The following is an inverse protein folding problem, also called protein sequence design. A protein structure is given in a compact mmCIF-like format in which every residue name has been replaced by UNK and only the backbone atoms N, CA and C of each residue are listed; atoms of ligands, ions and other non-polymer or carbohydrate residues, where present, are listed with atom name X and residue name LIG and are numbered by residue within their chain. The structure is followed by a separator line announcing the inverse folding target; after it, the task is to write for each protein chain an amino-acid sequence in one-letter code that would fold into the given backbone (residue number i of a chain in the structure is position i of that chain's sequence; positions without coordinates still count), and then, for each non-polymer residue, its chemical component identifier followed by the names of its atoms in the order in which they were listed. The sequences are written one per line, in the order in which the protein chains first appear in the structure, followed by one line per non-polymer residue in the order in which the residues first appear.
data_IF_188303027772
#
_entry.id   IF_188303027772
#
_cell.length_a   1.000
_cell.length_b   1.000
_cell.length_c   1.000
_cell.angle_alpha   90.00
_cell.angle_beta   90.00
_cell.angle_gamma   90.00
#
_symmetry.space_group_name_H-M   'P 1'
#
loop_
_entity.id
_entity.type
_entity.pdbx_description
1 polymer ?
#
# COMPACT_ATOMS: atom_id res chain seq x y z
N UNK A 1 0.94 24.99 5.82
CA UNK A 1 2.33 24.83 5.44
C UNK A 1 2.60 23.59 4.36
N UNK A 2 3.91 24.22 3.21
CA UNK A 2 3.80 23.71 2.10
C UNK A 2 4.21 21.99 2.77
N UNK A 3 3.59 21.68 1.59
CA UNK A 3 4.19 20.18 1.26
C UNK A 3 3.63 19.18 2.52
N UNK A 4 2.66 19.71 3.11
CA UNK A 4 1.53 19.26 4.45
C UNK A 4 0.43 19.17 3.96
N UNK A 5 -0.26 18.02 4.21
CA UNK A 5 -2.16 18.08 3.66
C UNK A 5 -2.39 18.79 4.75
N UNK A 6 -3.57 19.40 4.23
CA UNK A 6 -4.30 20.34 5.22
C UNK A 6 -5.33 19.67 7.11
N UNK A 7 -4.81 20.44 7.55
CA UNK A 7 -5.36 19.73 9.20
C UNK A 7 -6.88 20.28 9.39
N UNK A 8 -7.83 19.73 9.09
CA UNK A 8 -9.40 20.62 9.23
C UNK A 8 -9.64 20.64 10.53
N UNK A 9 -9.82 21.61 11.03
CA UNK A 9 -10.47 21.93 12.44
C UNK A 9 -11.99 21.73 12.73
N UNK A 10 -12.38 21.31 13.68
CA UNK A 10 -13.44 21.41 14.00
C UNK A 10 -13.83 22.73 14.69
N UNK A 11 -15.20 23.28 13.95
CA UNK A 11 -15.30 25.04 14.59
C UNK A 11 -16.99 24.90 15.15
N UNK A 12 -16.83 25.62 16.08
CA UNK A 12 -17.62 26.50 17.19
C UNK A 12 -17.99 27.67 16.86
N UNK A 13 -19.09 28.09 16.07
CA UNK A 13 -19.50 29.19 16.19
C UNK A 13 -19.42 30.12 17.54
N UNK A 14 -18.88 31.22 17.84
CA UNK A 14 -19.53 32.01 18.94
C UNK A 14 -20.20 32.87 19.03
N UNK A 15 -19.47 33.98 18.15
CA UNK A 15 -20.38 35.42 17.35
C UNK A 15 -19.51 35.65 16.26
N UNK A 16 -20.39 36.48 15.52
CA UNK A 16 -19.62 37.42 14.07
C UNK A 16 -18.49 37.40 14.14
N UNK A 17 -17.68 37.57 15.21
CA UNK A 17 -16.38 38.27 15.13
C UNK A 17 -15.52 37.14 16.06
N UNK A 18 -15.80 36.24 16.57
CA UNK A 18 -15.60 35.00 17.38
C UNK A 18 -15.76 33.36 17.07
N UNK A 19 -14.94 32.75 16.73
CA UNK A 19 -14.84 31.18 16.76
C UNK A 19 -14.08 30.21 17.84
N UNK A 20 -14.28 29.29 17.69
CA UNK A 20 -13.58 28.21 18.93
C UNK A 20 -12.92 27.44 17.95
N UNK A 21 -11.55 26.75 17.55
CA UNK A 21 -11.29 25.80 16.11
C UNK A 21 -10.51 24.73 17.42
N UNK A 22 -10.81 23.71 17.31
CA UNK A 22 -10.02 22.44 17.88
C UNK A 22 -9.29 22.03 17.19
N UNK A 23 -7.82 21.97 16.70
CA UNK A 23 -7.15 20.76 15.66
C UNK A 23 -6.94 19.92 16.15
N UNK A 24 -6.84 18.85 15.91
CA UNK A 24 -6.22 17.35 16.23
C UNK A 24 -4.17 18.14 15.09
N UNK A 25 -3.48 17.87 16.31
CA UNK A 25 -2.09 18.29 15.96
C UNK A 25 -1.24 16.47 15.98
N UNK A 26 -1.46 16.00 16.34
CA UNK A 26 -1.49 14.42 16.41
C UNK A 26 -0.09 13.80 15.47
N UNK A 27 -0.51 14.87 14.21
CA UNK A 27 0.74 14.23 13.14
C UNK A 27 1.49 15.35 12.65
N UNK A 28 0.77 16.63 12.87
CA UNK A 28 1.44 17.61 12.52
C UNK A 28 2.15 18.29 12.49
N UNK A 29 3.23 18.37 11.41
CA UNK A 29 4.71 18.97 11.48
C UNK A 29 4.96 20.18 11.95
N UNK A 30 5.31 20.40 12.89
CA UNK A 30 6.02 21.59 13.55
C UNK A 30 6.14 22.46 13.05
N UNK A 31 6.53 24.13 13.24
CA UNK A 31 6.60 25.03 12.39
C UNK A 31 5.35 25.82 12.31
N UNK A 32 5.43 27.33 11.43
CA UNK A 32 4.17 27.54 10.73
C UNK A 32 2.96 27.36 9.72
N UNK A 33 2.30 27.44 10.44
CA UNK A 33 1.02 26.99 9.21
C UNK A 33 -0.34 28.25 9.18
N UNK A 34 -0.99 28.43 8.14
CA UNK A 34 -1.44 29.39 7.55
C UNK A 34 -2.86 29.31 7.87
N UNK A 35 -3.36 29.45 8.61
CA UNK A 35 -5.29 29.28 8.52
C UNK A 35 -6.16 29.73 7.78
N UNK A 36 -6.53 28.95 7.33
CA UNK A 36 -7.72 29.08 6.22
C UNK A 36 -9.28 29.36 6.53
N UNK A 37 -10.12 29.99 6.83
CA UNK A 37 -11.70 30.41 6.79
C UNK A 37 -12.48 30.56 5.73
N UNK A 38 -13.20 29.23 5.88
CA UNK A 38 -14.27 29.26 4.82
C UNK A 38 -15.58 29.78 5.37
N UNK A 39 -16.45 30.56 5.18
CA UNK A 39 -17.99 31.02 5.43
C UNK A 39 -18.89 30.02 4.55
N UNK A 40 -20.00 29.37 5.50
CA UNK A 40 -20.97 29.09 4.41
C UNK A 40 -21.64 29.49 3.41
N UNK A 41 -21.33 30.57 3.10
CA UNK A 41 -21.34 31.24 1.51
C UNK A 41 -20.54 30.74 0.67
N UNK A 42 -19.49 30.44 0.85
CA UNK A 42 -18.29 29.88 0.52
C UNK A 42 -17.02 30.81 0.59
N UNK A 43 -17.14 32.13 1.19
CA UNK A 43 -16.57 33.28 1.31
C UNK A 43 -15.13 32.57 2.06
N UNK A 44 -14.12 32.99 1.77
CA UNK A 44 -12.68 32.49 2.13
C UNK A 44 -11.70 33.34 2.39
N UNK A 45 -10.85 33.70 4.05
CA UNK A 45 -10.13 33.97 4.00
C UNK A 45 -8.65 33.41 4.50
N UNK A 46 -7.31 34.00 4.54
CA UNK A 46 -6.17 33.36 4.92
C UNK A 46 -5.32 34.33 5.85
N UNK A 47 -5.47 33.62 7.26
CA UNK A 47 -4.51 34.33 7.80
C UNK A 47 -3.10 33.25 7.57
N UNK A 48 -1.88 34.12 7.17
CA UNK A 48 -0.77 33.62 6.41
C UNK A 48 0.25 33.15 8.20
N UNK A 49 1.01 32.14 8.13
CA UNK A 49 2.06 31.97 9.22
C UNK A 49 1.06 32.69 10.82
N UNK A 50 0.14 32.64 10.80
CA UNK A 50 -0.55 32.90 12.13
C UNK A 50 -0.90 31.93 13.12
N UNK A 51 -0.52 30.43 12.69
CA UNK A 51 -0.38 29.76 13.73
C UNK A 51 0.68 28.70 13.78
N UNK A 52 1.06 28.74 14.90
CA UNK A 52 2.77 28.06 14.99
C UNK A 52 2.27 26.98 15.50
N UNK A 53 2.82 25.34 15.58
CA UNK A 53 2.21 24.43 16.24
C UNK A 53 4.13 24.34 16.25
N UNK A 54 4.42 23.64 18.24
CA UNK A 54 5.68 23.47 18.44
C UNK A 54 6.24 22.18 18.30
N UNK A 55 7.49 22.17 18.36
CA UNK A 55 8.03 21.31 18.17
C UNK A 55 8.63 20.05 18.93
N UNK A 56 8.44 18.86 19.17
CA UNK A 56 8.86 18.39 20.47
C UNK A 56 9.93 17.29 19.74
N UNK A 57 10.76 17.03 20.86
CA UNK A 57 11.55 16.05 20.49
C UNK A 57 10.96 14.73 20.40
N UNK A 58 11.07 14.05 19.28
CA UNK A 58 10.92 12.41 19.04
C UNK A 58 11.67 11.28 20.04
N UNK A 59 10.83 10.63 20.43
CA UNK A 59 11.50 9.32 20.89
C UNK A 59 11.53 8.31 20.15
N UNK A 60 12.48 7.45 20.09
CA UNK A 60 12.43 6.06 19.98
C UNK A 60 12.37 4.79 20.74
N UNK A 61 11.20 4.11 21.05
CA UNK A 61 11.81 2.86 21.80
C UNK A 61 11.91 1.75 21.42
N UNK A 62 11.51 1.62 20.68
CA UNK A 62 11.66 0.04 19.29
C UNK A 62 11.40 0.00 18.16
N UNK A 63 11.63 -1.03 17.91
CA UNK A 63 11.56 -1.72 16.11
C UNK A 63 11.00 -2.86 16.37
N UNK A 64 10.15 -3.04 15.09
CA UNK A 64 9.57 -4.50 14.80
C UNK A 64 9.27 -4.33 13.57
N UNK A 65 10.11 -5.24 13.26
CA UNK A 65 11.32 -6.53 13.78
C UNK A 65 12.38 -5.95 13.93
N UNK A 66 13.14 -6.33 14.98
CA UNK A 66 14.30 -5.55 15.69
C UNK A 66 15.57 -5.95 14.89
N UNK A 67 15.01 -7.28 14.08
CA UNK A 67 16.01 -8.15 13.77
C UNK A 67 15.67 -8.50 11.96
N UNK A 68 17.13 -7.75 11.24
CA UNK A 68 16.86 -7.39 9.71
C UNK A 68 18.21 -9.11 9.00
N UNK A 69 17.66 -9.95 8.43
CA UNK A 69 19.25 -10.49 7.50
C UNK A 69 19.56 -9.75 6.60
N UNK A 70 20.66 -10.14 6.28
CA UNK A 70 21.20 -9.54 4.79
C UNK A 70 20.75 -9.88 3.68
N UNK A 71 20.53 -9.28 2.92
CA UNK A 71 19.43 -9.22 1.89
C UNK A 71 17.96 -8.84 1.57
N UNK A 72 17.70 -8.33 3.36
CA UNK A 72 16.36 -7.91 3.16
C UNK A 72 16.20 -6.74 2.12
N UNK A 73 15.19 -6.35 1.58
CA UNK A 73 14.79 -5.74 0.87
C UNK A 73 13.43 -4.71 1.48
N UNK A 74 13.67 -4.09 1.26
CA UNK A 74 11.93 -3.20 1.21
C UNK A 74 11.23 -3.85 2.59
N UNK A 75 11.91 -4.31 4.08
CA UNK A 75 10.72 -4.81 4.94
C UNK A 75 10.38 -3.62 5.45
N UNK A 76 9.04 -3.80 5.87
CA UNK A 76 8.44 -2.91 6.60
C UNK A 76 8.75 -3.14 7.81
N UNK A 77 9.33 -1.97 9.02
CA UNK A 77 9.65 -1.78 10.11
C UNK A 77 8.98 -1.01 11.12
N UNK A 78 8.28 -1.11 11.73
CA UNK A 78 6.91 -0.50 12.74
C UNK A 78 8.21 0.08 14.01
N UNK A 79 8.52 1.13 14.06
CA UNK A 79 8.75 1.83 15.70
C UNK A 79 7.52 2.60 15.97
N UNK A 80 8.12 2.24 17.30
CA UNK A 80 7.09 2.70 18.01
C UNK A 80 7.88 3.80 19.16
N UNK A 81 7.58 4.82 19.57
CA UNK A 81 8.08 6.09 20.20
C UNK A 81 7.10 6.91 20.59
N UNK A 82 7.84 8.25 20.73
CA UNK A 82 6.28 9.51 20.91
C UNK A 82 6.99 10.23 20.09
N UNK A 83 5.89 11.40 19.68
CA UNK A 83 6.44 12.96 18.86
C UNK A 83 6.55 12.34 17.92
N UNK A 84 6.40 11.65 16.95
CA UNK A 84 6.33 11.67 15.87
C UNK A 84 5.61 12.25 14.72
N UNK A 85 6.04 12.74 13.42
CA UNK A 85 5.21 14.12 12.76
C UNK A 85 5.31 13.39 11.08
N UNK A 86 4.49 13.89 10.55
CA UNK A 86 4.35 13.69 9.14
C UNK A 86 5.13 14.41 8.34
N UNK A 87 6.13 13.30 7.47
CA UNK A 87 7.56 14.29 6.87
C UNK A 87 9.05 13.56 7.76
N UNK A 88 8.54 13.08 9.11
CA UNK A 88 9.91 12.48 9.37
C UNK A 88 10.42 11.64 9.12
N UNK A 89 11.78 11.69 8.91
CA UNK A 89 12.99 10.98 8.23
C UNK A 89 13.64 9.91 8.82
N UNK A 90 13.83 8.90 8.71
CA UNK A 90 14.18 7.71 9.32
C UNK A 90 16.05 7.29 8.96
N UNK A 91 16.84 7.44 9.85
CA UNK A 91 18.46 6.85 9.39
C UNK A 91 19.00 5.77 10.10
N UNK A 92 20.03 4.88 9.59
CA UNK A 92 19.77 3.71 10.51
C UNK A 92 21.95 3.96 10.56
N UNK A 93 22.59 3.92 11.46
CA UNK A 93 23.40 3.83 11.41
C UNK A 93 24.39 2.31 11.25
N UNK A 94 25.69 2.45 10.45
CA UNK A 94 26.37 1.75 9.65
C UNK A 94 26.69 2.03 8.33
N UNK A 95 27.42 0.81 7.40
CA UNK A 95 27.21 1.28 5.93
C UNK A 95 26.04 -0.13 4.99
N UNK A 96 25.39 -0.38 4.35
CA UNK A 96 24.95 -1.14 3.56
C UNK A 96 23.29 -1.59 4.73
N UNK A 97 22.61 -0.21 5.20
CA UNK A 97 21.62 -0.09 5.72
C UNK A 97 20.84 1.09 5.19
N UNK A 98 19.76 1.18 4.46
CA UNK A 98 18.61 2.12 3.74
C UNK A 98 17.63 1.98 4.32
N UNK A 99 17.06 3.33 5.03
CA UNK A 99 15.58 3.64 4.82
C UNK A 99 15.18 4.14 4.09
N UNK A 100 13.32 3.83 3.94
CA UNK A 100 13.03 4.25 2.35
C UNK A 100 12.08 5.53 3.23
N UNK A 101 11.29 5.75 2.64
CA UNK A 101 10.11 6.80 2.87
C UNK A 101 9.39 6.02 4.07
N UNK A 102 9.63 7.03 5.79
CA UNK A 102 8.99 6.59 6.16
C UNK A 102 7.47 7.20 6.71
N UNK A 103 6.55 6.84 7.22
CA UNK A 103 5.27 7.03 6.95
C UNK A 103 4.36 6.70 8.76
N UNK A 104 4.47 7.89 9.14
CA UNK A 104 3.69 8.09 10.63
C UNK A 104 2.05 7.86 11.18
N UNK A 105 1.79 6.76 11.07
CA UNK A 105 0.74 6.52 11.45
C UNK A 105 -0.05 7.24 12.75
N UNK A 106 1.02 7.57 13.75
CA UNK A 106 0.27 7.93 15.12
C UNK A 106 1.57 8.83 16.07
N UNK A 107 1.15 9.57 16.30
CA UNK A 107 2.37 10.31 17.37
C UNK A 107 3.10 9.05 17.86
N UNK A 108 3.19 8.06 18.04
CA UNK A 108 3.81 6.78 18.43
C UNK A 108 4.39 5.88 17.43
N UNK A 109 3.77 5.80 16.86
CA UNK A 109 3.70 5.16 15.70
C UNK A 109 4.71 5.39 14.38
N UNK A 110 5.48 4.84 13.51
CA UNK A 110 6.01 5.40 12.50
C UNK A 110 6.61 4.15 11.39
N UNK A 111 6.48 3.64 10.63
CA UNK A 111 6.38 2.42 9.92
C UNK A 111 7.27 2.98 8.50
N UNK A 112 8.30 2.24 8.05
CA UNK A 112 9.77 2.65 7.60
C UNK A 112 10.08 1.14 6.83
N UNK A 113 10.13 1.13 5.13
CA UNK A 113 10.62 -0.21 5.10
C UNK A 113 12.39 0.28 4.82
N UNK A 114 12.60 -0.61 5.24
CA UNK A 114 14.38 -0.97 5.55
C UNK A 114 15.00 -1.86 4.65
N UNK A 115 15.79 -1.58 3.66
CA UNK A 115 16.91 -2.54 2.64
C UNK A 115 17.97 -2.63 3.49
N UNK A 116 18.47 -3.89 3.37
CA UNK A 116 19.53 -4.19 3.66
C UNK A 116 20.48 -5.01 2.96
N UNK A 117 21.52 -4.41 2.65
CA UNK A 117 22.31 -4.65 1.12
C UNK A 117 23.13 -6.31 1.66
N UNK A 118 23.40 -7.20 0.75
CA UNK A 118 24.20 -8.42 1.02
C UNK A 118 25.15 -8.19 1.56
N UNK A 119 26.57 -7.10 1.83
CA UNK A 119 27.21 -6.80 2.39
C UNK A 119 27.13 -5.78 3.48
N UNK A 120 26.25 -5.42 4.02
CA UNK A 120 25.62 -4.99 5.41
C UNK A 120 26.86 -5.49 6.39
N UNK A 121 27.56 -4.95 7.11
CA UNK A 121 28.08 -5.39 8.65
C UNK A 121 26.84 -5.77 9.23
N UNK A 122 27.47 -7.20 10.05
CA UNK A 122 26.43 -7.96 11.41
C UNK A 122 26.56 -6.77 12.93
N UNK A 123 25.64 -6.97 12.85
CA UNK A 123 25.59 -6.60 14.70
C UNK A 123 24.44 -5.36 14.91
N UNK A 124 24.60 -4.98 15.92
CA UNK A 124 23.29 -4.00 16.08
C UNK A 124 23.90 -2.29 15.59
N UNK A 125 22.60 -1.88 15.21
CA UNK A 125 22.28 -0.63 14.85
C UNK A 125 21.58 0.27 15.58
N UNK A 126 21.93 1.67 15.50
CA UNK A 126 21.09 3.23 16.04
C UNK A 126 20.01 3.13 14.73
N UNK A 127 18.87 3.41 15.61
CA UNK A 127 18.11 4.10 14.87
C UNK A 127 17.54 5.49 14.72
N UNK A 128 17.90 6.60 13.77
CA UNK A 128 17.44 7.50 14.22
C UNK A 128 16.53 7.94 13.42
N UNK A 129 15.12 9.10 14.51
CA UNK A 129 14.04 9.56 14.41
C UNK A 129 14.11 11.56 14.07
N UNK A 130 14.43 11.29 12.64
CA UNK A 130 14.40 13.08 12.72
C UNK A 130 13.01 13.54 12.00
N UNK A 131 12.31 15.04 12.95
CA UNK A 131 11.01 15.18 12.19
C UNK A 131 11.66 16.47 11.57
N UNK A 132 10.77 17.04 11.42
CA UNK A 132 10.88 18.23 10.15
C UNK A 132 11.63 19.49 10.72
N UNK A 133 11.72 19.77 11.92
CA UNK A 133 12.13 20.97 12.72
C UNK A 133 13.58 20.13 12.99
N UNK A 134 13.77 19.09 12.84
CA UNK A 134 15.40 18.90 13.16
C UNK A 134 15.82 18.26 14.81
N UNK A 135 14.48 18.32 15.16
CA UNK A 135 15.12 17.50 16.58
C UNK A 135 14.67 15.86 15.94
N UNK A 136 15.37 15.22 16.82
CA UNK A 136 16.26 13.97 16.76
C UNK A 136 15.75 13.11 18.09
N UNK A 137 15.35 11.64 17.74
CA UNK A 137 14.85 10.83 18.70
C UNK A 137 16.07 9.73 18.41
N UNK A 138 16.74 9.02 19.27
CA UNK A 138 17.74 7.57 18.57
C UNK A 138 17.41 6.67 19.90
N UNK A 139 17.30 5.22 18.52
CA UNK A 139 16.97 4.70 19.39
C UNK A 139 18.02 3.18 19.23
N UNK A 140 19.23 3.29 20.15
CA UNK A 140 20.34 2.65 20.65
C UNK A 140 20.30 1.04 20.52
N UNK A 141 20.94 0.03 18.94
CA UNK A 141 20.97 -0.88 19.21
C UNK A 141 19.91 -1.10 19.13
N UNK A 142 19.14 -1.19 18.76
CA UNK A 142 17.44 -1.46 18.59
C UNK A 142 16.96 -2.34 17.29
N UNK A 143 18.24 -2.27 16.36
CA UNK A 143 18.15 -3.00 14.91
C UNK A 143 19.23 -3.80 14.88
N UNK A 144 19.11 -5.59 14.78
CA UNK A 144 20.40 -6.30 14.71
C UNK A 144 20.23 -6.75 13.25
N UNK A 145 21.41 -6.71 12.52
CA UNK A 145 21.56 -7.36 11.57
C UNK A 145 22.11 -8.54 11.33
N UNK A 146 21.34 -9.52 11.19
CA UNK A 146 21.80 -10.92 11.41
C UNK A 146 22.18 -10.99 9.78
N UNK A 147 23.22 -12.46 9.97
CA UNK A 147 23.25 -13.10 8.73
C UNK A 147 22.33 -14.10 7.99
N UNK A 148 22.37 -13.20 6.45
CA UNK A 148 21.40 -14.32 5.63
C UNK A 148 21.19 -15.50 5.81
N UNK A 149 19.95 -16.32 5.20
CA UNK A 149 20.09 -17.54 4.88
C UNK A 149 20.67 -17.97 4.27
N UNK A 150 21.36 -19.08 4.54
CA UNK A 150 22.09 -20.37 4.08
C UNK A 150 21.59 -21.41 3.83
N UNK A 151 21.97 -21.41 2.16
CA UNK A 151 21.04 -22.86 1.24
C UNK A 151 22.37 -23.67 1.44
N UNK A 152 21.96 -25.19 2.80
CA UNK A 152 23.07 -26.23 2.62
C UNK A 152 22.53 -26.93 1.81
N UNK A 153 21.72 -27.90 1.29
CA UNK A 153 21.10 -28.18 0.42
C UNK A 153 20.18 -27.72 -0.71
N UNK A 154 20.17 -28.44 -2.07
CA UNK A 154 18.68 -28.82 -2.67
C UNK A 154 19.07 -30.15 -3.18
N UNK A 155 17.53 -30.52 -2.89
CA UNK A 155 17.57 -32.07 -3.21
C UNK A 155 16.60 -31.97 -4.52
N UNK A 156 17.15 -32.61 -5.71
CA UNK A 156 15.65 -33.20 -6.74
C UNK A 156 15.63 -34.29 -6.37
N UNK A 157 14.37 -34.55 -6.21
CA UNK A 157 13.84 -35.41 -6.29
C UNK A 157 13.64 -35.74 -7.92
N UNK A 158 14.52 -36.51 -8.58
CA UNK A 158 14.17 -36.92 -9.85
C UNK A 158 13.30 -38.11 -10.35
N UNK A 159 12.17 -37.72 -10.84
CA UNK A 159 11.06 -38.90 -10.96
C UNK A 159 11.65 -40.15 -11.81
N UNK A 160 12.17 -41.14 -11.01
CA UNK A 160 12.58 -42.27 -11.71
C UNK A 160 11.90 -42.26 -12.90
N UNK A 161 12.49 -42.28 -13.89
CA UNK A 161 12.20 -42.55 -15.35
C UNK A 161 11.98 -44.22 -15.74
N UNK A 162 11.01 -44.49 -15.65
CA UNK A 162 10.47 -46.31 -16.23
C UNK A 162 11.09 -47.27 -16.38
N UNK A 163 11.77 -47.92 -15.00
CA UNK A 163 12.57 -49.17 -14.92
C UNK A 163 11.84 -49.89 -16.22
N UNK A 164 12.55 -49.90 -17.34
CA UNK A 164 12.91 -51.13 -18.25
C UNK A 164 12.55 -52.52 -17.64
N UNK A 165 11.32 -53.07 -17.80
CA UNK A 165 10.94 -54.67 -17.57
C UNK A 165 11.80 -55.34 -18.80
N UNK A 166 13.29 -55.63 -18.97
CA UNK A 166 13.56 -56.10 -19.77
C UNK A 166 14.82 -57.16 -18.95
N UNK A 167 14.37 -57.68 -17.77
CA UNK A 167 15.45 -58.91 -17.23
C UNK A 167 13.90 -60.16 -16.52
N UNK A 168 13.84 -61.06 -17.35
CA UNK A 168 13.71 -62.31 -16.74
C UNK A 168 14.50 -63.67 -17.78
N UNK A 169 15.47 -63.76 -17.14
CA UNK A 169 16.39 -64.92 -16.90
C UNK A 169 16.44 -65.66 -17.76
N UNK A 170 17.39 -65.90 -18.63
CA UNK A 170 17.79 -67.12 -19.62
C UNK A 170 17.69 -68.39 -18.74
N UNK A 171 17.02 -69.30 -18.70
CA UNK A 171 16.92 -70.93 -18.50
C UNK A 171 16.58 -71.60 -19.75
N UNK A 172 17.57 -72.36 -20.38
CA UNK A 172 17.81 -73.34 -21.08
C UNK A 172 16.90 -74.60 -21.12
N UNK A 173 16.23 -74.91 -22.17
CA UNK A 173 16.37 -76.24 -22.38
C UNK A 173 15.61 -76.85 -23.89
N UNK A 174 16.31 -77.40 -24.79
CA UNK A 174 15.91 -77.94 -25.70
C UNK A 174 14.96 -77.52 -26.71
N UNK A 175 15.02 -78.39 -28.14
CA UNK A 175 14.79 -77.84 -29.61
C UNK A 175 13.69 -78.49 -29.87
N UNK A 176 12.48 -78.51 -30.70
CA UNK A 176 12.23 -79.11 -32.45
C UNK A 176 12.16 -77.59 -33.22
N UNK A 177 12.58 -77.87 -34.24
CA UNK A 177 12.54 -77.48 -36.02
C UNK A 177 11.15 -77.58 -36.49
N UNK A 178 11.10 -76.97 -37.33
CA UNK A 178 11.50 -76.25 -38.15
C UNK A 178 10.48 -75.32 -39.26
N UNK A 179 10.19 -74.27 -40.14
CA UNK A 179 9.66 -74.02 -41.01
C UNK A 179 10.22 -72.99 -42.05
N UNK A 180 11.02 -72.82 -42.55
CA UNK A 180 11.05 -71.96 -44.15
C UNK A 180 10.90 -70.49 -43.89
N UNK A 181 11.73 -69.76 -44.21
CA UNK A 181 12.59 -69.31 -45.59
C UNK A 181 12.55 -68.00 -45.70
N UNK A 182 13.49 -67.50 -46.47
CA UNK A 182 14.56 -66.27 -46.06
C UNK A 182 13.97 -65.08 -47.31
N UNK A 183 13.69 -63.75 -47.31
CA UNK A 183 14.88 -62.71 -47.79
C UNK A 183 15.11 -61.19 -47.01
N UNK A 184 15.88 -60.53 -47.17
CA UNK A 184 16.33 -59.87 -47.13
C UNK A 184 17.01 -59.34 -48.56
N UNK A 185 17.21 -58.54 -48.83
CA UNK A 185 17.74 -56.90 -48.98
C UNK A 185 17.46 -55.53 -49.72
N UNK A 186 17.53 -54.12 -49.11
CA UNK A 186 17.03 -53.02 -50.12
C UNK A 186 16.45 -52.88 -50.58
N UNK A 187 15.53 -51.17 -50.48
CA UNK A 187 16.94 -50.41 -50.54
C UNK A 187 15.76 -48.96 -50.48
N UNK A 188 16.26 -47.36 -49.92
CA UNK A 188 16.02 -46.52 -50.27
C UNK A 188 14.43 -45.76 -51.18
N UNK A 189 13.68 -45.27 -50.21
CA UNK A 189 13.65 -43.48 -50.71
C UNK A 189 12.69 -42.80 -50.10
N UNK A 190 13.07 -41.78 -49.66
CA UNK A 190 11.99 -40.79 -49.07
C UNK A 190 10.82 -40.34 -49.26
N UNK A 191 10.24 -39.30 -48.66
CA UNK A 191 9.14 -38.94 -47.55
C UNK A 191 7.73 -38.58 -48.11
N UNK A 192 6.51 -38.92 -47.79
CA UNK A 192 5.44 -37.36 -47.94
C UNK A 192 4.72 -37.84 -46.76
N UNK A 193 4.38 -37.17 -46.13
CA UNK A 193 2.58 -36.59 -44.82
C UNK A 193 1.66 -36.44 -45.65
N UNK A 194 0.41 -36.60 -45.37
CA UNK A 194 -0.24 -36.03 -44.30
C UNK A 194 -1.28 -36.42 -43.34
N UNK A 195 -1.68 -35.88 -42.19
CA UNK A 195 -2.94 -36.61 -41.46
C UNK A 195 -2.86 -36.77 -40.18
N UNK A 196 -3.76 -36.41 -39.23
CA UNK A 196 -4.67 -35.47 -38.93
C UNK A 196 -5.09 -35.36 -37.43
N UNK A 197 -5.79 -34.75 -36.82
CA UNK A 197 -6.11 -34.70 -35.38
C UNK A 197 -5.54 -34.66 -33.89
N UNK A 198 -5.64 -33.79 -33.30
CA UNK A 198 -7.06 -32.82 -32.67
C UNK A 198 -6.44 -31.76 -31.58
N UNK A 199 -7.26 -30.59 -31.88
CA UNK A 199 -7.38 -29.43 -30.50
C UNK A 199 -8.36 -30.20 -29.46
N UNK A 200 -8.56 -29.38 -28.46
CA UNK A 200 -8.47 -27.75 -28.36
C UNK A 200 -7.77 -26.90 -27.31
N UNK A 201 -7.30 -26.20 -26.78
CA UNK A 201 -6.65 -24.57 -25.66
C UNK A 201 -8.28 -24.28 -25.52
N UNK A 202 -8.28 -23.41 -24.57
CA UNK A 202 -9.07 -22.56 -24.04
C UNK A 202 -8.52 -20.98 -23.90
N UNK A 203 -9.15 -19.91 -24.51
CA UNK A 203 -8.59 -18.93 -24.51
C UNK A 203 -8.71 -17.62 -23.50
N UNK A 204 -8.00 -16.85 -23.61
CA UNK A 204 -8.94 -15.38 -22.94
C UNK A 204 -10.00 -14.54 -23.35
N UNK A 205 -10.95 -14.17 -23.04
CA UNK A 205 -11.59 -12.78 -23.14
C UNK A 205 -11.86 -12.07 -22.10
N UNK A 206 -11.68 -10.50 -22.42
CA UNK A 206 -12.48 -9.35 -22.04
C UNK A 206 -14.02 -8.93 -21.89
N UNK A 207 -14.61 -8.39 -21.26
CA UNK A 207 -16.12 -8.29 -21.45
C UNK A 207 -16.27 -6.41 -21.74
N UNK A 208 -17.37 -6.01 -22.89
CA UNK A 208 -17.23 -4.68 -23.10
C UNK A 208 -18.78 -4.28 -22.34
N UNK A 209 -19.42 -3.15 -22.14
CA UNK A 209 -20.56 -2.75 -22.51
C UNK A 209 -21.18 -2.94 -23.34
N UNK A 210 -22.84 -2.33 -22.86
CA UNK A 210 -23.64 -1.54 -23.20
C UNK A 210 -25.11 -1.62 -22.38
N UNK A 211 -25.83 -0.08 -22.53
CA UNK A 211 -27.39 -0.21 -22.24
C UNK A 211 -28.39 -1.04 -22.60
N UNK A 212 -29.62 -0.98 -21.61
CA UNK A 212 -31.17 -0.59 -22.68
C UNK A 212 -31.95 -0.43 -21.42
N UNK A 213 -32.94 0.67 -21.04
CA UNK A 213 -34.26 0.39 -20.38
C UNK A 213 -34.91 0.17 -21.46
N UNK A 214 -36.14 -0.43 -21.22
CA UNK A 214 -37.32 0.65 -20.47
C UNK A 214 -38.44 -0.07 -20.28
N UNK A 215 -39.79 0.51 -19.46
CA UNK A 215 -40.84 0.18 -19.19
C UNK A 215 -41.69 0.19 -17.46
N UNK A 216 -42.31 1.61 -17.93
CA UNK A 216 -43.07 1.41 -16.97
C UNK A 216 -44.56 1.11 -17.44
N UNK A 217 -45.37 0.78 -16.47
CA UNK A 217 -46.94 1.07 -16.44
C UNK A 217 -47.36 1.73 -15.37
N UNK A 218 -48.31 2.26 -15.40
CA UNK A 218 -49.65 3.71 -14.89
C UNK A 218 -50.27 3.09 -13.64
N UNK A 219 -50.21 3.77 -12.83
CA UNK A 219 -51.62 4.60 -11.81
C UNK A 219 -52.88 3.77 -11.31
N UNK A 220 -53.38 3.64 -9.97
CA UNK A 220 -54.84 3.53 -9.93
C UNK A 220 -54.74 4.42 -8.59
N UNK A 221 -55.53 5.38 -8.75
CA UNK A 221 -56.13 6.77 -8.07
C UNK A 221 -56.35 6.09 -6.71
N UNK A 222 -57.22 7.32 -5.48
CA UNK A 222 -57.89 7.09 -4.30
C UNK A 222 -57.80 8.59 -4.04
N UNK A 223 -59.20 8.59 -3.67
CA UNK A 223 -59.83 10.02 -3.45
C UNK A 223 -58.98 11.02 -2.30
N UNK A 224 -59.53 12.55 -2.71
CA UNK A 224 -59.56 13.62 -1.62
C UNK A 224 -60.74 13.56 -0.63
N UNK A 225 -60.35 13.86 0.68
CA UNK A 225 -61.38 14.51 1.47
C UNK A 225 -61.12 15.66 2.35
N UNK A 226 -61.52 16.70 2.01
CA UNK A 226 -61.01 18.07 2.93
C UNK A 226 -61.27 18.27 4.40
N UNK A 227 -59.89 18.62 5.05
CA UNK A 227 -60.29 19.15 6.17
C UNK A 227 -59.63 20.57 6.32
N UNK A 228 -60.03 21.64 7.12
CA UNK A 228 -60.04 22.80 6.54
C UNK A 228 -58.35 23.30 7.61
N UNK A 229 -58.17 25.20 7.19
CA UNK A 229 -57.33 25.65 7.42
C UNK A 229 -57.32 25.73 9.17
N UNK A 230 -55.81 25.68 9.44
CA UNK A 230 -55.41 26.61 10.48
C UNK A 230 -54.26 27.35 9.87
N UNK A 231 -54.00 28.20 10.10
CA UNK A 231 -52.59 28.94 10.17
C UNK A 231 -51.76 29.17 10.84
N UNK A 232 -50.41 28.34 11.02
CA UNK A 232 -50.04 29.13 12.27
C UNK A 232 -48.29 29.31 11.60
N UNK A 233 -47.91 30.46 11.32
CA UNK A 233 -46.92 30.99 11.10
C UNK A 233 -45.86 30.34 11.53
N UNK A 234 -44.84 29.56 11.73
CA UNK A 234 -43.49 29.00 12.46
C UNK A 234 -42.31 29.45 11.16
N UNK A 235 -41.94 30.81 11.66
CA UNK A 235 -40.63 31.02 11.24
C UNK A 235 -39.87 30.05 11.68
N UNK A 236 -39.24 28.99 11.03
CA UNK A 236 -38.41 27.99 11.07
C UNK A 236 -36.47 28.86 10.80
N UNK A 237 -36.14 29.29 11.83
CA UNK A 237 -34.64 30.04 11.25
C UNK A 237 -33.98 28.19 11.69
N UNK A 238 -33.66 28.07 10.54
CA UNK A 238 -32.93 27.00 10.38
C UNK A 238 -31.44 27.18 11.04
N UNK A 239 -30.82 26.55 11.54
CA UNK A 239 -29.61 26.32 12.61
C UNK A 239 -28.32 26.75 11.26
N UNK A 240 -27.41 28.01 11.01
CA UNK A 240 -26.75 27.93 9.45
C UNK A 240 -25.61 26.70 10.13
N UNK A 241 -25.88 26.05 8.74
CA UNK A 241 -24.56 25.11 9.01
C UNK A 241 -23.17 25.36 9.55
N UNK A 242 -22.21 24.78 10.31
CA UNK A 242 -21.01 25.26 10.90
C UNK A 242 -20.04 25.87 9.94
N UNK A 243 -19.11 27.11 9.72
CA UNK A 243 -18.14 27.37 8.98
C UNK A 243 -17.16 26.09 8.80
N UNK A 244 -16.65 25.54 8.06
CA UNK A 244 -15.30 24.98 7.59
C UNK A 244 -14.48 25.43 7.75
N UNK A 245 -13.09 25.12 8.63
CA UNK A 245 -11.99 25.73 8.62
C UNK A 245 -10.99 24.69 8.27
N UNK A 246 -10.05 25.15 7.23
CA UNK A 246 -9.00 24.03 6.87
C UNK A 246 -7.90 24.60 7.04
N UNK A 247 -6.45 24.23 7.05
CA UNK A 247 -5.08 24.67 7.23
C UNK A 247 -4.68 24.72 5.94
N UNK A 248 -4.23 25.66 5.19
CA UNK A 248 -3.50 24.77 3.60
C UNK A 248 -2.38 25.66 3.14
N UNK A 249 -1.78 25.13 2.22
CA UNK A 249 -0.43 25.88 1.92
C UNK A 249 -0.41 27.29 1.10
N UNK A 250 1.18 27.78 1.30
CA UNK A 250 1.13 28.75 0.69
C UNK A 250 1.42 29.32 -0.72
N UNK A 251 0.91 29.62 -1.45
CA UNK A 251 1.43 30.03 -3.04
C UNK A 251 1.96 31.20 -3.00
N UNK A 252 3.45 31.32 -3.20
CA UNK A 252 4.06 31.90 -3.29
C UNK A 252 4.29 33.19 -4.88
N UNK A 253 3.17 33.51 -5.65
CA UNK A 253 2.93 34.39 -6.76
C UNK A 253 3.73 35.03 -7.20
N UNK A 254 4.76 34.55 -7.96
CA UNK A 254 6.07 35.49 -8.49
C UNK A 254 5.24 35.98 -9.85
N UNK A 255 5.61 37.60 -9.36
CA UNK A 255 5.37 38.78 -9.89
C UNK A 255 6.46 38.72 -11.12
N UNK A 256 5.75 39.11 -12.70
CA UNK A 256 7.27 39.23 -13.49
C UNK A 256 7.68 40.50 -13.44
N UNK A 257 8.68 40.72 -13.64
CA UNK A 257 9.37 41.56 -14.05
C UNK A 257 9.60 42.91 -15.45
#
# INVERSE_FOLDING_TARGET
KTSQSDIVGTVQFVSATSIKITFDLTLAAPGTWDLLLTNPDHGTTTCAACFTVAGNTPTVTSADPDTLGRGANAVDVVLTGTNFANGATVTISGTGVTAGTAVATSGTTLTVPITVTSSATLGARNITVTNTDSLQGVCTSCLTIAPGPTATSVSTEQPSRCRDLTSRSARSWLIPTPASRPRSPSSRRRPRAPGTWSSPTPTSDAPPARAASPFMPRRRSHRWTRLRSARVSATRTSPSPAPALWIRPTFRSAAPR
#
